data_IF_175690922921
#
_entry.id   IF_175690922921
#
_cell.length_a   1.000
_cell.length_b   1.000
_cell.length_c   1.000
_cell.angle_alpha   90.00
_cell.angle_beta   90.00
_cell.angle_gamma   90.00
#
_symmetry.space_group_name_H-M   'P 1'
#
loop_
_entity.id
_entity.type
_entity.pdbx_description
1 polymer ?
#
# COMPACT_ATOMS: atom_id res chain seq x y z
N UNK A 1 -12.08 35.67 -5.53
CA UNK A 1 -12.91 35.71 -4.08
C UNK A 1 -14.53 35.43 -3.95
N UNK A 2 -14.43 34.53 -2.91
CA UNK A 2 -15.84 34.05 -1.93
C UNK A 2 -16.28 34.51 -0.73
N UNK A 3 -17.11 35.12 -0.48
CA UNK A 3 -17.34 35.43 0.92
C UNK A 3 -17.88 34.22 1.70
N UNK A 4 -17.97 34.24 3.18
CA UNK A 4 -18.93 33.03 3.82
C UNK A 4 -20.16 33.30 3.18
N UNK A 5 -20.99 31.81 2.71
CA UNK A 5 -22.05 31.76 2.08
C UNK A 5 -22.28 30.44 1.78
N UNK A 6 -23.43 30.35 0.97
CA UNK A 6 -23.48 29.45 0.23
C UNK A 6 -23.77 29.78 -1.09
N UNK A 7 -23.18 29.22 -2.05
CA UNK A 7 -23.37 29.11 -3.25
C UNK A 7 -23.98 28.12 -4.63
N UNK A 8 -25.08 28.14 -5.06
CA UNK A 8 -25.34 27.27 -5.68
C UNK A 8 -24.85 27.06 -6.96
N UNK A 9 -24.33 26.35 -7.42
CA UNK A 9 -23.69 26.27 -8.93
C UNK A 9 -24.86 25.67 -10.03
N UNK A 10 -25.93 25.92 -10.58
CA UNK A 10 -26.80 25.67 -11.70
C UNK A 10 -26.34 25.77 -13.00
N UNK A 11 -25.03 26.04 -13.16
CA UNK A 11 -24.43 26.06 -14.64
C UNK A 11 -22.68 26.14 -14.14
N UNK A 12 -22.45 25.07 -15.40
CA UNK A 12 -21.30 24.56 -15.14
C UNK A 12 -20.26 25.84 -15.15
N UNK A 13 -19.10 26.04 -13.94
CA UNK A 13 -18.40 27.14 -14.10
C UNK A 13 -16.93 26.65 -15.02
N UNK A 14 -16.61 27.55 -15.84
CA UNK A 14 -15.43 26.82 -16.67
C UNK A 14 -14.01 27.95 -16.09
N UNK A 15 -12.81 27.75 -15.59
CA UNK A 15 -11.87 28.06 -14.83
C UNK A 15 -10.74 28.33 -16.29
N UNK A 16 -10.16 29.16 -16.47
CA UNK A 16 -9.13 29.42 -17.32
C UNK A 16 -7.95 29.63 -16.35
N UNK A 17 -7.39 29.63 -17.55
CA UNK A 17 -5.56 29.84 -16.68
C UNK A 17 -4.71 30.85 -15.69
N UNK A 18 -4.63 30.50 -14.39
CA UNK A 18 -4.31 31.41 -13.62
C UNK A 18 -4.93 31.90 -12.63
N UNK A 19 -5.97 31.50 -12.62
CA UNK A 19 -7.43 31.40 -11.47
C UNK A 19 -6.94 31.36 -10.17
N UNK A 20 -7.11 32.11 -9.69
CA UNK A 20 -7.34 32.03 -7.75
C UNK A 20 -8.35 32.00 -7.15
N UNK A 21 -9.35 30.98 -7.10
CA UNK A 21 -10.40 30.63 -6.21
C UNK A 21 -10.15 30.35 -4.53
N UNK A 22 -10.57 31.41 -3.98
CA UNK A 22 -10.39 31.52 -2.97
C UNK A 22 -11.66 32.12 -1.49
N UNK A 23 -11.99 31.17 -0.85
CA UNK A 23 -13.26 31.18 0.00
C UNK A 23 -13.02 31.62 1.38
N UNK A 24 -13.70 31.48 2.15
CA UNK A 24 -13.48 32.12 3.92
C UNK A 24 -14.08 30.97 4.46
N UNK A 25 -13.74 29.83 4.30
CA UNK A 25 -13.75 28.63 5.02
C UNK A 25 -12.57 28.46 6.21
N UNK A 26 -12.82 28.21 7.06
CA UNK A 26 -11.96 28.06 8.27
C UNK A 26 -12.02 26.42 8.53
N UNK A 27 -10.71 25.25 7.82
CA UNK A 27 -10.85 24.21 8.16
C UNK A 27 -10.78 23.80 9.71
N UNK A 28 -12.34 23.86 10.01
CA UNK A 28 -12.73 23.72 11.89
C UNK A 28 -12.59 22.15 11.67
N UNK A 29 -12.31 21.28 13.57
CA UNK A 29 -12.71 20.38 13.58
C UNK A 29 -14.19 19.88 13.46
N UNK A 30 -14.37 18.35 12.49
CA UNK A 30 -15.65 18.13 12.51
C UNK A 30 -16.91 17.76 12.35
N UNK A 31 -17.11 19.15 13.70
CA UNK A 31 -18.27 18.59 14.73
C UNK A 31 -19.37 19.94 14.47
N UNK A 32 -18.67 20.54 13.73
CA UNK A 32 -19.62 21.90 13.56
C UNK A 32 -20.54 22.17 12.53
N UNK A 33 -22.12 21.48 12.94
CA UNK A 33 -22.99 21.45 11.63
C UNK A 33 -23.45 23.09 11.51
N UNK A 34 -23.03 24.03 11.92
CA UNK A 34 -23.16 25.46 11.34
C UNK A 34 -21.74 26.67 10.52
N UNK A 35 -22.75 26.01 9.21
CA UNK A 35 -22.31 26.79 7.99
C UNK A 35 -20.92 28.42 8.68
N UNK A 36 -20.33 28.19 8.83
CA UNK A 36 -18.98 29.20 8.66
C UNK A 36 -17.99 29.54 7.90
N UNK A 37 -18.00 29.30 6.96
CA UNK A 37 -17.87 29.37 5.75
C UNK A 37 -18.11 29.48 4.34
N UNK A 38 -17.23 29.51 3.09
CA UNK A 38 -17.63 29.19 1.53
C UNK A 38 -18.28 28.21 1.59
N UNK A 39 -19.33 27.37 1.08
CA UNK A 39 -19.85 26.51 0.38
C UNK A 39 -20.23 26.52 -0.83
N UNK A 40 -19.49 25.90 -1.65
CA UNK A 40 -20.37 25.64 -3.41
C UNK A 40 -20.82 23.96 -3.37
N UNK A 41 -22.39 24.24 -3.75
CA UNK A 41 -22.93 23.64 -3.78
C UNK A 41 -23.39 23.01 -5.16
N UNK A 42 -23.38 22.01 -5.72
CA UNK A 42 -23.62 21.30 -7.00
C UNK A 42 -25.02 21.57 -7.06
N UNK A 43 -25.44 22.36 -8.58
CA UNK A 43 -26.94 21.81 -9.09
C UNK A 43 -27.53 20.35 -9.42
N UNK A 44 -28.40 20.00 -10.00
CA UNK A 44 -28.55 18.71 -10.72
C UNK A 44 -28.26 18.98 -11.78
N UNK A 45 -27.12 17.87 -11.79
CA UNK A 45 -26.84 17.82 -13.67
C UNK A 45 -25.57 18.72 -14.36
N UNK A 46 -25.24 19.01 -13.34
CA UNK A 46 -23.54 20.43 -13.45
C UNK A 46 -22.67 19.82 -13.12
N UNK A 47 -21.17 19.74 -13.83
CA UNK A 47 -20.27 20.23 -13.45
C UNK A 47 -19.76 21.21 -12.56
N UNK A 48 -19.46 21.06 -11.23
CA UNK A 48 -19.25 22.60 -10.72
C UNK A 48 -17.99 23.19 -11.55
N UNK A 49 -16.77 22.42 -11.25
CA UNK A 49 -15.66 23.56 -12.06
C UNK A 49 -15.56 21.96 -13.71
N UNK A 50 -15.40 23.11 -14.68
CA UNK A 50 -14.60 22.52 -15.84
C UNK A 50 -13.18 22.97 -16.23
N UNK A 51 -12.22 22.73 -16.13
CA UNK A 51 -11.15 22.97 -16.54
C UNK A 51 -10.08 22.62 -17.99
N UNK A 52 -10.99 22.38 -18.86
CA UNK A 52 -10.61 21.89 -20.31
C UNK A 52 -9.66 22.74 -20.97
N UNK A 53 -8.10 22.40 -21.29
CA UNK A 53 -7.55 22.71 -22.11
C UNK A 53 -7.99 22.19 -23.53
N UNK A 54 -7.93 23.07 -24.79
CA UNK A 54 -7.85 22.59 -26.12
C UNK A 54 -6.90 21.92 -26.79
N UNK A 55 -5.39 21.69 -25.87
CA UNK A 55 -4.11 21.24 -26.80
C UNK A 55 -3.32 20.46 -25.83
N UNK A 56 -2.55 19.55 -26.29
CA UNK A 56 -2.06 18.43 -25.33
C UNK A 56 -0.44 19.36 -24.86
N UNK A 57 0.31 20.37 -25.88
CA UNK A 57 1.35 21.13 -25.60
C UNK A 57 1.13 22.36 -25.75
N UNK A 58 0.30 23.31 -26.07
CA UNK A 58 0.39 24.66 -26.47
C UNK A 58 -0.92 25.37 -25.61
N UNK A 59 -1.72 24.39 -25.21
CA UNK A 59 -2.86 25.26 -24.13
C UNK A 59 -3.78 24.38 -23.33
N UNK A 60 -2.63 23.86 -22.49
CA UNK A 60 -2.85 23.06 -21.24
C UNK A 60 -3.11 24.53 -20.64
N UNK A 61 -4.06 23.80 -19.78
CA UNK A 61 -5.19 25.20 -18.37
C UNK A 61 -4.46 24.76 -16.64
N UNK A 62 -4.81 25.12 -16.31
CA UNK A 62 -4.45 25.01 -14.67
C UNK A 62 -3.51 26.38 -14.36
N UNK A 63 -2.40 26.22 -13.22
CA UNK A 63 -1.51 27.05 -12.62
C UNK A 63 -2.72 27.52 -11.81
N UNK A 64 -3.61 27.23 -11.40
CA UNK A 64 -4.70 27.93 -10.69
C UNK A 64 -4.84 27.20 -9.25
N UNK A 65 -5.36 27.96 -7.74
CA UNK A 65 -4.94 27.64 -6.71
C UNK A 65 -5.94 27.54 -5.94
N UNK A 66 -7.09 27.06 -5.62
CA UNK A 66 -8.64 26.89 -4.98
C UNK A 66 -8.03 26.28 -4.12
N UNK A 67 -8.85 27.19 -2.47
CA UNK A 67 -8.30 27.04 -1.31
C UNK A 67 -9.75 27.60 -0.26
N UNK A 68 -9.91 27.00 1.09
CA UNK A 68 -10.88 27.22 1.64
C UNK A 68 -11.98 27.32 1.33
N UNK A 69 -12.24 26.29 0.92
CA UNK A 69 -13.91 26.19 0.03
C UNK A 69 -14.36 24.22 0.46
N UNK A 70 -15.83 24.76 0.81
CA UNK A 70 -15.97 23.53 1.12
C UNK A 70 -17.01 23.32 0.12
N UNK A 71 -16.54 22.08 -0.81
CA UNK A 71 -17.87 21.29 -1.95
C UNK A 71 -18.33 20.68 -1.57
N UNK A 72 -19.76 20.54 -1.94
CA UNK A 72 -20.56 20.07 -1.18
C UNK A 72 -22.21 19.47 -2.86
N UNK A 73 -22.33 18.45 -2.65
CA UNK A 73 -23.16 17.75 -3.85
C UNK A 73 -24.50 17.84 -2.92
N UNK A 74 -25.61 17.99 -3.65
CA UNK A 74 -26.93 17.75 -3.54
C UNK A 74 -27.14 16.31 -3.11
N UNK A 75 -28.40 15.72 -2.74
CA UNK A 75 -29.06 14.62 -3.44
C UNK A 75 -29.07 14.43 -5.53
N UNK A 76 -27.99 14.37 -5.62
CA UNK A 76 -28.04 14.40 -7.24
C UNK A 76 -28.19 12.81 -7.90
N UNK A 77 -28.85 12.79 -9.05
CA UNK A 77 -28.74 11.67 -9.50
C UNK A 77 -27.83 11.88 -10.89
N UNK A 78 -26.96 12.65 -10.98
CA UNK A 78 -26.21 13.19 -12.09
C UNK A 78 -25.08 11.82 -12.33
N UNK A 79 -24.83 11.52 -13.51
CA UNK A 79 -23.38 10.97 -14.10
C UNK A 79 -22.43 11.84 -13.99
N UNK A 80 -22.71 13.06 -14.36
CA UNK A 80 -21.36 13.75 -14.38
C UNK A 80 -20.38 14.14 -13.17
N UNK A 81 -18.92 14.24 -13.32
CA UNK A 81 -18.30 14.16 -11.86
C UNK A 81 -18.06 15.87 -11.32
N UNK A 82 -17.91 15.94 -10.54
CA UNK A 82 -18.14 17.26 -9.46
C UNK A 82 -17.23 18.28 -10.24
N UNK A 83 -16.07 17.50 -10.57
CA UNK A 83 -14.80 18.65 -11.60
C UNK A 83 -14.12 17.65 -12.72
N UNK A 84 -14.72 18.36 -13.68
CA UNK A 84 -13.86 17.92 -14.71
C UNK A 84 -12.51 18.45 -15.31
N UNK A 85 -11.47 18.00 -15.52
CA UNK A 85 -10.52 18.69 -16.03
C UNK A 85 -9.75 17.40 -17.37
N UNK A 86 -9.29 18.60 -18.12
CA UNK A 86 -8.29 18.21 -19.61
C UNK A 86 -7.29 18.73 -19.83
N UNK A 87 -6.20 18.01 -20.04
CA UNK A 87 -4.93 18.97 -20.78
C UNK A 87 -4.47 19.86 -19.22
N UNK A 88 -4.87 19.91 -18.47
CA UNK A 88 -4.67 20.92 -17.24
C UNK A 88 -3.43 20.59 -16.22
N UNK A 89 -2.85 21.32 -15.65
CA UNK A 89 -1.65 21.52 -14.89
C UNK A 89 -1.27 22.20 -13.81
N UNK A 90 -0.81 21.88 -12.65
CA UNK A 90 -0.06 22.84 -11.57
C UNK A 90 -1.20 23.35 -11.03
N UNK A 91 -1.99 22.43 -10.85
CA UNK A 91 -3.22 22.69 -9.95
C UNK A 91 -3.03 22.48 -8.45
N UNK A 92 -3.56 23.33 -7.62
CA UNK A 92 -3.67 23.44 -6.49
C UNK A 92 -4.62 23.26 -5.28
N UNK A 93 -4.59 22.51 -4.58
CA UNK A 93 -6.19 22.63 -3.83
C UNK A 93 -5.61 22.33 -2.23
N UNK A 94 -5.86 23.59 -1.45
CA UNK A 94 -5.68 24.16 -0.19
C UNK A 94 -6.47 24.17 0.79
N UNK A 95 -6.88 23.45 1.56
CA UNK A 95 -8.05 23.57 3.25
C UNK A 95 -9.05 23.43 2.30
N UNK A 96 -9.55 22.97 1.60
CA UNK A 96 -10.38 22.43 0.70
C UNK A 96 -11.40 21.07 1.59
N UNK A 97 -12.87 20.92 1.19
CA UNK A 97 -13.67 20.18 1.46
C UNK A 97 -14.51 19.42 0.75
N UNK A 98 -14.39 18.19 0.52
CA UNK A 98 -15.36 17.87 -0.52
C UNK A 98 -16.40 16.41 0.33
N UNK A 99 -18.01 17.27 0.33
CA UNK A 99 -18.84 16.61 0.77
C UNK A 99 -19.77 16.08 -0.22
N UNK A 100 -19.75 14.70 0.05
CA UNK A 100 -20.59 13.82 -1.24
C UNK A 100 -22.00 13.48 0.39
N UNK A 101 -23.10 13.35 -0.44
CA UNK A 101 -24.18 12.60 0.41
C UNK A 101 -24.13 11.14 0.49
N UNK A 102 -23.97 10.43 1.97
CA UNK A 102 -23.80 9.04 2.17
C UNK A 102 -25.14 7.96 1.48
N UNK A 103 -25.89 9.04 0.81
CA UNK A 103 -26.95 7.98 0.08
C UNK A 103 -27.09 7.97 -1.71
N UNK A 104 -26.03 8.62 -2.02
CA UNK A 104 -25.72 8.80 -3.62
C UNK A 104 -25.71 7.05 -4.15
N UNK A 105 -26.66 6.90 -4.73
CA UNK A 105 -26.16 5.40 -5.77
C UNK A 105 -25.68 5.79 -7.43
N UNK A 106 -25.30 6.80 -7.49
CA UNK A 106 -24.91 7.40 -9.23
C UNK A 106 -23.57 7.91 -9.31
N UNK A 107 -22.95 7.76 -10.63
CA UNK A 107 -22.12 7.29 -11.18
C UNK A 107 -20.90 8.28 -10.60
N UNK A 108 -21.29 9.99 -10.73
CA UNK A 108 -20.28 10.99 -11.12
C UNK A 108 -19.26 11.25 -9.79
N UNK A 109 -18.51 11.09 -10.43
CA UNK A 109 -16.94 11.27 -9.65
C UNK A 109 -16.29 12.63 -9.05
N UNK A 110 -15.97 12.57 -7.89
CA UNK A 110 -16.09 13.56 -7.55
C UNK A 110 -15.14 14.28 -8.20
N UNK A 111 -13.51 14.00 -8.45
CA UNK A 111 -12.71 14.46 -9.43
C UNK A 111 -12.65 13.74 -10.77
N UNK A 112 -12.69 14.02 -11.70
CA UNK A 112 -12.24 13.33 -12.83
C UNK A 112 -11.26 13.65 -13.88
N UNK A 113 -9.92 13.42 -14.12
CA UNK A 113 -9.42 14.28 -15.18
C UNK A 113 -8.88 13.25 -15.85
N UNK A 114 -8.42 13.87 -17.28
CA UNK A 114 -8.29 13.15 -18.15
C UNK A 114 -6.27 13.99 -18.71
N UNK A 115 -5.50 13.58 -19.26
CA UNK A 115 -4.29 13.87 -19.44
C UNK A 115 -3.39 14.92 -18.56
N UNK A 116 -3.68 15.18 -17.10
CA UNK A 116 -3.50 16.24 -15.74
C UNK A 116 -2.55 15.71 -15.25
N UNK A 117 -1.30 17.08 -15.12
CA UNK A 117 -0.50 17.12 -14.67
C UNK A 117 -0.04 17.67 -13.21
N UNK A 118 0.84 17.49 -12.20
CA UNK A 118 1.26 18.46 -11.36
C UNK A 118 0.39 18.81 -10.66
N UNK A 119 -0.47 17.86 -9.99
CA UNK A 119 -1.58 18.25 -9.20
C UNK A 119 -1.15 18.12 -7.53
N UNK A 120 -1.77 19.02 -6.77
CA UNK A 120 -1.35 18.85 -5.15
C UNK A 120 -2.68 19.24 -4.41
N UNK A 121 -3.31 18.40 -3.49
CA UNK A 121 -3.99 18.39 -2.69
C UNK A 121 -3.62 18.53 -1.09
N UNK A 122 -3.60 19.73 -0.54
CA UNK A 122 -2.77 20.07 1.00
C UNK A 122 -3.49 20.44 1.53
N UNK A 123 -4.13 19.51 2.57
CA UNK A 123 -4.55 19.64 4.16
C UNK A 123 -6.16 19.62 3.79
N UNK A 124 -6.58 18.45 2.45
CA UNK A 124 -7.89 18.71 1.86
C UNK A 124 -8.68 17.76 2.96
N UNK A 125 -9.73 17.64 2.94
CA UNK A 125 -10.80 16.33 3.32
C UNK A 125 -11.97 16.16 2.57
N UNK A 126 -11.98 14.73 2.47
CA UNK A 126 -12.97 14.34 1.47
C UNK A 126 -13.69 13.63 2.46
N UNK A 127 -15.24 13.45 2.06
CA UNK A 127 -15.87 12.88 3.45
C UNK A 127 -17.30 11.90 1.97
N UNK A 128 -17.64 10.98 2.60
CA UNK A 128 -18.23 9.96 2.28
C UNK A 128 -18.26 9.79 0.52
N UNK A 129 -16.55 9.80 0.11
CA UNK A 129 -16.25 9.57 -1.29
C UNK A 129 -16.19 8.16 -1.74
N UNK A 130 -16.45 8.17 -2.95
CA UNK A 130 -17.05 6.79 -3.53
C UNK A 130 -18.19 6.08 -3.95
N UNK A 131 -19.00 6.94 -3.01
CA UNK A 131 -20.62 6.14 -2.96
C UNK A 131 -21.08 4.92 -3.05
N UNK A 132 -22.21 4.03 -2.88
CA UNK A 132 -22.36 2.91 -2.82
C UNK A 132 -22.05 2.51 -4.44
N UNK A 133 -21.66 3.23 -5.17
CA UNK A 133 -21.92 2.38 -7.17
C UNK A 133 -20.66 2.12 -7.29
N UNK A 134 -20.15 0.98 -7.38
CA UNK A 134 -18.89 0.34 -7.67
C UNK A 134 -17.74 1.10 -8.66
N UNK A 135 -18.26 1.75 -9.45
CA UNK A 135 -17.46 2.80 -10.49
C UNK A 135 -17.81 4.23 -9.98
N UNK A 136 -17.96 4.55 -8.60
CA UNK A 136 -17.58 5.91 -8.55
C UNK A 136 -16.56 6.33 -7.50
N UNK A 137 -15.68 7.38 -7.50
CA UNK A 137 -13.83 7.57 -6.96
C UNK A 137 -14.43 9.02 -6.61
N UNK A 138 -13.35 8.95 -5.66
CA UNK A 138 -12.83 10.64 -4.93
C UNK A 138 -11.93 10.94 -6.03
N UNK A 139 -10.94 10.53 -6.82
CA UNK A 139 -10.74 10.69 -8.19
C UNK A 139 -10.48 9.53 -9.54
N UNK A 140 -10.86 10.03 -10.29
CA UNK A 140 -10.54 8.81 -11.91
C UNK A 140 -9.40 9.81 -12.60
N UNK A 141 -8.21 9.43 -12.70
CA UNK A 141 -7.15 10.13 -12.98
C UNK A 141 -7.41 9.23 -14.58
N UNK A 142 -7.22 9.72 -15.63
CA UNK A 142 -7.61 8.94 -17.10
C UNK A 142 -6.59 9.35 -17.83
N UNK A 143 -5.76 8.45 -18.37
CA UNK A 143 -4.96 8.68 -19.45
C UNK A 143 -5.41 9.24 -20.83
N UNK A 144 -6.41 9.04 -21.16
CA UNK A 144 -6.97 9.24 -22.36
C UNK A 144 -6.32 8.83 -23.79
N UNK A 145 -5.81 9.73 -24.74
CA UNK A 145 -5.67 9.09 -25.83
C UNK A 145 -4.22 9.16 -26.34
N UNK A 146 -3.59 9.95 -25.54
CA UNK A 146 -2.07 10.19 -25.58
C UNK A 146 -1.01 10.14 -24.93
N UNK A 147 -1.20 10.70 -23.58
CA UNK A 147 -0.66 10.44 -22.04
C UNK A 147 -0.73 10.74 -21.16
N UNK A 148 0.11 9.92 -20.25
CA UNK A 148 0.15 9.83 -18.58
C UNK A 148 -0.64 11.02 -18.17
N UNK A 149 -1.46 10.56 -16.54
CA UNK A 149 -1.61 11.64 -15.61
C UNK A 149 -0.44 10.99 -14.79
N UNK A 150 -0.06 12.18 -14.12
CA UNK A 150 1.55 12.18 -13.72
C UNK A 150 1.29 13.31 -12.31
N UNK A 151 2.26 13.13 -11.96
CA UNK A 151 3.02 14.00 -10.42
C UNK A 151 1.45 13.99 -9.72
N UNK A 152 0.86 13.53 -8.78
CA UNK A 152 0.03 14.06 -8.20
C UNK A 152 0.04 13.53 -6.36
N UNK A 153 -0.22 14.69 -6.15
CA UNK A 153 0.25 14.84 -4.43
C UNK A 153 -1.22 14.95 -3.87
N UNK A 154 -1.08 14.30 -2.72
CA UNK A 154 -2.11 14.09 -1.43
C UNK A 154 -1.23 14.25 -0.31
N UNK A 155 -1.34 15.96 0.17
CA UNK A 155 -0.27 16.07 1.71
C UNK A 155 -0.89 16.78 3.02
N UNK A 156 -1.30 15.89 3.71
CA UNK A 156 -2.02 15.77 4.93
C UNK A 156 -3.28 16.22 4.73
N UNK A 157 -3.81 15.63 3.64
CA UNK A 157 -5.41 15.07 3.73
C UNK A 157 -5.90 14.35 4.82
N UNK A 158 -7.52 14.02 4.76
CA UNK A 158 -7.75 13.12 5.19
C UNK A 158 -9.14 13.03 4.86
N UNK A 159 -9.43 11.59 4.23
CA UNK A 159 -10.37 10.54 3.66
C UNK A 159 -11.09 9.98 4.83
N UNK A 160 -12.61 10.54 5.03
CA UNK A 160 -13.78 10.04 5.69
C UNK A 160 -14.44 9.18 5.20
N UNK A 161 -14.77 7.90 5.87
CA UNK A 161 -16.37 7.33 5.39
C UNK A 161 -15.81 7.00 4.06
N UNK A 162 -15.12 6.38 3.58
CA UNK A 162 -15.48 6.06 2.19
C UNK A 162 -16.12 5.17 1.79
N UNK A 163 -17.45 5.18 0.58
CA UNK A 163 -18.11 4.07 0.60
C UNK A 163 -17.84 3.43 -0.86
N UNK A 164 -17.37 3.39 -1.26
CA UNK A 164 -16.65 2.95 -2.69
C UNK A 164 -15.11 2.99 -2.97
N UNK A 165 -14.59 2.78 -4.26
CA UNK A 165 -13.05 3.36 -4.52
C UNK A 165 -12.74 4.59 -4.30
N UNK A 166 -11.69 4.67 -3.61
CA UNK A 166 -11.27 5.91 -3.16
C UNK A 166 -10.45 6.35 -4.82
N UNK A 167 -9.25 6.28 -5.17
CA UNK A 167 -8.58 6.40 -6.58
C UNK A 167 -8.18 5.93 -7.04
N UNK A 168 -9.09 5.92 -8.65
CA UNK A 168 -8.95 4.90 -9.70
C UNK A 168 -7.42 5.70 -10.55
N UNK A 169 -6.73 4.67 -11.67
CA UNK A 169 -5.55 5.46 -12.14
C UNK A 169 -6.31 4.56 -12.83
N UNK A 170 -7.21 4.87 -14.34
CA UNK A 170 -7.29 4.44 -15.73
C UNK A 170 -6.30 4.62 -16.88
N UNK A 171 -6.08 3.44 -17.05
CA UNK A 171 -5.16 3.55 -18.34
C UNK A 171 -5.61 2.87 -19.34
N UNK A 172 -6.58 3.15 -19.80
CA UNK A 172 -7.61 2.02 -20.47
C UNK A 172 -7.72 2.69 -22.00
N UNK A 173 -7.33 4.12 -22.04
CA UNK A 173 -7.53 4.99 -23.29
C UNK A 173 -5.80 4.83 -24.20
N UNK A 174 -6.54 5.32 -25.31
CA UNK A 174 -5.10 5.46 -26.33
C UNK A 174 -3.73 5.39 -26.03
N UNK A 175 -3.71 5.86 -25.11
CA UNK A 175 -2.43 6.88 -24.70
C UNK A 175 -1.21 5.72 -24.02
N UNK A 176 -0.54 6.04 -23.34
CA UNK A 176 0.39 5.57 -22.53
C UNK A 176 -0.20 4.85 -21.73
N UNK A 177 0.27 3.46 -21.66
CA UNK A 177 -0.40 2.34 -20.79
C UNK A 177 -0.42 2.48 -19.12
N UNK A 178 -0.11 3.78 -18.73
CA UNK A 178 0.28 3.71 -16.88
C UNK A 178 -0.07 5.32 -16.85
N UNK A 179 -0.45 5.09 -15.53
CA UNK A 179 0.34 6.60 -15.07
C UNK A 179 1.33 6.33 -14.13
N UNK A 180 1.71 7.82 -13.60
CA UNK A 180 2.53 7.71 -12.57
C UNK A 180 2.82 8.56 -11.69
N UNK A 181 3.55 8.50 -10.89
CA UNK A 181 3.83 8.87 -9.61
C UNK A 181 2.79 9.41 -8.71
N UNK A 182 2.35 8.80 -8.24
CA UNK A 182 0.79 9.45 -6.59
C UNK A 182 1.16 9.35 -5.63
N UNK A 183 1.27 10.33 -5.07
CA UNK A 183 2.40 10.31 -3.69
C UNK A 183 0.89 10.31 -2.40
N UNK A 184 0.95 9.81 -1.34
CA UNK A 184 0.10 10.58 -0.18
C UNK A 184 1.49 10.49 0.81
N UNK A 185 1.57 11.95 1.68
CA UNK A 185 2.13 12.22 2.37
C UNK A 185 1.24 13.05 3.71
N UNK A 186 1.63 11.75 4.65
CA UNK A 186 1.17 12.27 5.66
C UNK A 186 -0.59 12.76 5.75
N UNK A 187 -1.18 11.81 5.02
CA UNK A 187 -2.66 11.98 4.56
C UNK A 187 -3.36 10.38 6.02
N UNK A 188 -4.66 10.81 6.32
CA UNK A 188 -5.35 9.92 6.90
C UNK A 188 -6.36 9.48 6.57
N UNK A 189 -6.84 8.09 6.92
CA UNK A 189 -7.77 7.51 5.62
C UNK A 189 -7.81 6.56 7.10
N UNK A 190 -9.89 7.44 7.41
CA UNK A 190 -11.09 7.02 8.47
C UNK A 190 -11.76 6.47 7.63
N UNK A 191 -12.14 5.41 7.91
CA UNK A 191 -13.77 4.74 7.60
C UNK A 191 -14.46 3.61 8.84
N UNK A 192 -15.04 4.06 8.97
CA UNK A 192 -15.88 3.57 10.07
C UNK A 192 -17.26 2.77 9.66
N UNK A 193 -17.06 2.70 7.99
CA UNK A 193 -18.26 1.39 7.01
C UNK A 193 -17.37 -0.15 6.82
N UNK A 194 -18.50 -0.92 6.17
CA UNK A 194 -17.67 -2.27 6.05
C UNK A 194 -17.04 -2.04 4.92
N UNK A 195 -16.62 -0.91 3.73
CA UNK A 195 -15.81 -0.71 2.64
C UNK A 195 -14.37 -0.73 3.26
N UNK A 196 -13.48 -0.37 2.07
CA UNK A 196 -11.96 -0.41 2.35
C UNK A 196 -11.80 0.96 2.80
N UNK A 197 -10.77 1.71 3.52
CA UNK A 197 -10.81 2.60 3.79
C UNK A 197 -9.53 3.39 3.06
N UNK A 198 -9.25 2.72 2.10
CA UNK A 198 -8.27 3.14 0.83
C UNK A 198 -7.98 2.03 0.04
N UNK A 199 -9.00 2.57 -1.48
CA UNK A 199 -8.85 1.77 -2.56
C UNK A 199 -7.84 2.66 -3.46
N UNK A 200 -6.38 1.87 -3.87
CA UNK A 200 -6.17 2.56 -5.35
C UNK A 200 -5.94 1.68 -5.65
N UNK A 201 -6.16 2.02 -7.07
CA UNK A 201 -6.15 1.04 -8.62
C UNK A 201 -5.81 1.43 -9.20
N UNK A 202 -5.34 0.44 -10.19
CA UNK A 202 -4.99 0.55 -11.46
C UNK A 202 -3.47 0.47 -12.26
N UNK A 203 -3.38 0.38 -13.70
CA UNK A 203 -1.64 0.99 -13.92
C UNK A 203 -0.85 2.13 -13.71
N UNK A 204 -0.46 1.78 -12.09
CA UNK A 204 0.25 2.90 -11.62
C UNK A 204 2.01 2.62 -11.44
N UNK A 205 2.53 3.31 -12.03
CA UNK A 205 4.35 2.94 -11.99
C UNK A 205 5.02 3.57 -10.83
N UNK A 206 4.43 4.63 -10.02
CA UNK A 206 5.21 4.74 -9.30
C UNK A 206 4.25 5.27 -8.21
N UNK A 207 3.85 4.86 -6.90
CA UNK A 207 2.90 5.13 -6.22
C UNK A 207 3.70 4.74 -4.48
N UNK A 208 3.55 6.17 -4.01
CA UNK A 208 4.67 6.33 -2.57
C UNK A 208 3.48 6.50 -1.68
N UNK A 209 3.16 6.10 -0.62
CA UNK A 209 2.18 5.76 0.52
C UNK A 209 3.01 6.41 2.07
N UNK A 210 3.71 7.77 2.19
CA UNK A 210 4.44 7.91 3.57
C UNK A 210 4.05 8.31 4.32
N UNK A 211 4.30 7.86 5.82
CA UNK A 211 3.54 8.82 7.18
C UNK A 211 2.29 8.58 7.16
N UNK A 212 1.46 7.99 6.46
CA UNK A 212 0.07 8.13 6.62
C UNK A 212 -0.72 7.12 7.67
N UNK A 213 -1.94 7.38 7.85
CA UNK A 213 -2.59 6.55 9.23
C UNK A 213 -3.78 6.55 8.70
N UNK A 214 -3.87 4.60 8.77
CA UNK A 214 -4.42 4.62 8.37
C UNK A 214 -5.97 3.77 9.79
N UNK A 215 -6.84 4.30 9.82
CA UNK A 215 -7.85 3.99 10.92
C UNK A 215 -9.09 3.30 10.22
N UNK A 216 -9.30 2.27 10.29
CA UNK A 216 -10.27 1.11 9.88
C UNK A 216 -10.41 -0.10 10.15
N UNK A 217 -11.92 -0.32 10.25
CA UNK A 217 -12.74 -1.78 10.18
C UNK A 217 -11.84 -2.59 9.24
N UNK A 218 -11.45 -2.35 7.92
CA UNK A 218 -10.99 -2.99 7.06
C UNK A 218 -10.16 -2.89 6.16
N UNK A 219 -9.64 -3.59 5.27
CA UNK A 219 -8.42 -3.80 4.54
C UNK A 219 -7.98 -2.43 3.35
N UNK A 220 -7.28 -2.30 3.51
CA UNK A 220 -6.17 -1.45 2.74
C UNK A 220 -5.98 -1.91 1.31
N UNK A 221 -6.48 -1.66 0.04
CA UNK A 221 -6.56 -2.27 -0.72
C UNK A 221 -5.66 -1.56 -2.44
N UNK A 222 -4.51 -2.04 -2.50
CA UNK A 222 -3.69 -1.70 -3.23
C UNK A 222 -3.25 -2.52 -4.59
N UNK A 223 -4.47 -2.04 -6.00
CA UNK A 223 -4.68 -3.09 -6.56
C UNK A 223 -4.15 -2.50 -8.15
N UNK A 224 -2.83 -3.18 -8.49
CA UNK A 224 -1.84 -3.13 -9.41
C UNK A 224 -3.07 -3.43 -11.03
N UNK A 225 -2.01 -3.15 -12.44
CA UNK A 225 -2.29 -3.86 -13.36
C UNK A 225 -1.55 -4.94 -13.42
N UNK A 226 -1.46 -5.95 -14.22
CA UNK A 226 -0.32 -6.84 -14.67
C UNK A 226 0.64 -6.16 -15.58
N UNK A 227 0.38 -5.32 -15.96
CA UNK A 227 1.14 -4.32 -17.20
C UNK A 227 2.01 -3.30 -16.87
N UNK A 228 1.24 -2.86 -15.31
CA UNK A 228 2.38 -1.88 -15.21
C UNK A 228 3.64 -2.68 -14.09
N UNK A 229 4.85 -2.47 -14.28
CA UNK A 229 6.17 -2.68 -13.84
C UNK A 229 6.30 -1.14 -13.46
N UNK A 230 6.21 -1.50 -11.80
CA UNK A 230 5.84 -0.40 -11.21
C UNK A 230 6.68 -0.19 -10.14
N UNK A 231 7.36 1.21 -9.06
CA UNK A 231 8.24 0.94 -8.08
C UNK A 231 6.84 1.40 -6.49
N UNK A 232 6.24 0.84 -6.40
CA UNK A 232 5.14 1.06 -4.90
C UNK A 232 5.55 0.89 -3.72
N UNK A 233 6.30 2.17 -2.94
CA UNK A 233 6.61 2.19 -1.63
C UNK A 233 5.26 2.35 -0.46
N UNK A 234 5.30 1.84 0.39
CA UNK A 234 4.44 2.21 1.74
C UNK A 234 5.07 2.06 3.10
N UNK A 235 5.57 3.44 3.21
CA UNK A 235 6.54 3.42 4.35
C UNK A 235 6.26 3.96 5.26
N UNK A 236 6.94 3.99 6.94
CA UNK A 236 6.63 4.63 7.94
C UNK A 236 5.23 5.11 7.89
N UNK A 237 4.11 4.66 7.60
CA UNK A 237 2.69 4.42 8.18
C UNK A 237 1.91 4.05 9.56
N UNK A 238 1.28 4.23 9.75
CA UNK A 238 0.28 3.78 11.32
C UNK A 238 -0.49 3.34 10.60
N UNK A 239 -0.80 1.61 10.69
CA UNK A 239 -2.27 1.10 10.58
C UNK A 239 -2.92 0.13 11.83
N UNK A 240 -3.86 0.92 12.27
CA UNK A 240 -5.06 0.80 13.57
C UNK A 240 -6.25 0.63 13.19
N UNK A 241 -6.70 -0.48 13.66
CA UNK A 241 -8.64 -0.62 13.66
C UNK A 241 -9.73 -0.09 14.94
N UNK A 242 -10.43 0.52 14.50
CA UNK A 242 -11.85 0.68 15.53
C UNK A 242 -12.58 -0.12 15.25
N UNK A 243 -12.92 -1.04 16.23
CA UNK A 243 -14.20 -2.00 15.95
C UNK A 243 -13.44 -3.57 15.94
N UNK A 244 -13.86 -4.21 14.54
CA UNK A 244 -14.06 -5.10 14.08
C UNK A 244 -12.83 -4.96 13.40
N UNK A 245 -11.97 -6.48 13.82
CA UNK A 245 -10.31 -7.37 13.16
C UNK A 245 -10.86 -7.54 11.82
N UNK A 246 -9.36 -6.63 11.42
CA UNK A 246 -9.78 -6.68 9.39
C UNK A 246 -9.31 -8.16 9.32
N UNK A 247 -9.37 -8.51 8.19
CA UNK A 247 -8.93 -9.68 7.60
C UNK A 247 -7.15 -10.00 7.67
N UNK A 248 -6.85 -8.65 6.95
CA UNK A 248 -6.22 -8.10 6.31
C UNK A 248 -5.73 -6.56 6.48
N UNK A 249 -4.37 -6.13 6.87
CA UNK A 249 -4.39 -4.57 6.82
C UNK A 249 -3.64 -4.18 5.22
N UNK A 250 -2.87 -4.50 4.65
CA UNK A 250 -2.74 -4.67 3.21
C UNK A 250 -3.54 -5.29 2.28
N UNK A 251 -3.28 -5.42 1.03
CA UNK A 251 -3.65 -6.23 0.08
C UNK A 251 -3.15 -5.63 -1.04
N UNK A 252 -2.39 -6.32 -1.47
CA UNK A 252 -1.47 -6.20 -2.61
C UNK A 252 -1.97 -7.30 -3.58
N UNK A 253 -2.40 -6.59 -4.64
CA UNK A 253 -2.70 -7.19 -5.66
C UNK A 253 -1.49 -7.42 -7.24
N UNK A 254 -1.78 -7.19 -8.34
CA UNK A 254 -0.86 -7.48 -9.20
C UNK A 254 0.67 -6.46 -9.31
N UNK A 255 0.59 -5.77 -8.21
CA UNK A 255 1.93 -4.67 -8.02
C UNK A 255 3.20 -5.31 -7.50
N UNK A 256 3.96 -5.35 -8.96
CA UNK A 256 5.53 -5.94 -9.17
C UNK A 256 6.32 -4.60 -8.59
N UNK A 257 7.23 -4.99 -7.22
CA UNK A 257 7.97 -4.39 -7.14
C UNK A 257 8.26 -3.32 -5.98
N UNK A 258 6.63 -4.05 -5.12
CA UNK A 258 6.43 -3.15 -3.88
C UNK A 258 7.16 -3.30 -2.61
N UNK A 259 7.09 -2.54 -2.12
CA UNK A 259 7.72 -1.97 -0.58
C UNK A 259 7.32 -1.95 0.16
N UNK A 260 7.45 -2.54 1.44
CA UNK A 260 7.16 -2.44 2.58
C UNK A 260 7.67 -1.88 3.48
N UNK A 261 7.91 -0.97 4.06
CA UNK A 261 9.04 -0.43 4.81
C UNK A 261 8.76 0.45 5.72
N UNK A 262 9.40 -0.31 7.31
CA UNK A 262 8.92 0.57 8.50
C UNK A 262 7.49 0.96 9.10
N UNK A 263 7.00 0.39 8.73
CA UNK A 263 4.76 0.40 9.15
C UNK A 263 5.12 -0.11 10.66
N UNK A 264 4.06 0.34 11.51
CA UNK A 264 3.39 0.18 12.37
C UNK A 264 2.19 -0.41 12.65
N UNK A 265 1.87 -1.89 12.57
CA UNK A 265 0.50 -1.98 12.42
C UNK A 265 -0.26 -2.36 14.26
N UNK A 266 -0.91 -1.64 14.71
CA UNK A 266 -1.25 -1.24 15.76
C UNK A 266 -2.89 -1.62 16.17
N UNK A 267 -3.74 -2.59 17.07
CA UNK A 267 -5.04 -2.77 17.06
C UNK A 267 -5.44 -4.08 17.90
N UNK A 268 -7.21 -4.00 18.18
CA UNK A 268 -7.44 -4.99 19.25
C UNK A 268 -8.02 -6.10 18.47
N UNK A 269 -7.10 -6.65 17.80
CA UNK A 269 -8.09 -7.90 16.73
C UNK A 269 -7.07 -8.45 15.74
N UNK A 270 -6.45 -9.89 16.34
CA UNK A 270 -5.31 -10.77 15.43
C UNK A 270 -6.30 -10.51 14.42
N UNK A 271 -5.93 -10.35 13.18
CA UNK A 271 -5.69 -10.26 11.86
C UNK A 271 -6.30 -11.66 11.35
N UNK A 272 -7.11 -12.23 10.96
CA UNK A 272 -7.66 -13.53 10.55
C UNK A 272 -6.62 -13.86 9.62
N UNK A 273 -6.41 -13.52 8.70
CA UNK A 273 -5.13 -14.19 7.97
C UNK A 273 -3.44 -13.94 7.84
N UNK A 274 -3.73 -12.15 7.94
CA UNK A 274 -2.22 -11.62 7.99
C UNK A 274 -2.54 -10.44 7.87
N UNK A 275 -1.44 -9.69 8.51
CA UNK A 275 -0.96 -8.47 8.38
C UNK A 275 -1.09 -7.82 6.71
N UNK A 276 -0.48 -8.24 5.97
CA UNK A 276 -0.28 -8.45 4.60
C UNK A 276 -0.37 -9.19 3.15
N UNK A 277 -1.23 -9.29 2.46
CA UNK A 277 -1.29 -10.47 1.79
C UNK A 277 -0.59 -9.48 0.38
N UNK A 278 0.07 -10.64 -0.20
CA UNK A 278 0.23 -10.12 -1.84
C UNK A 278 -0.64 -11.62 -2.40
N UNK A 279 -1.42 -10.99 -3.60
CA UNK A 279 -2.16 -12.03 -4.54
C UNK A 279 -1.27 -12.15 -6.20
N UNK A 280 -0.50 -13.26 -6.03
CA UNK A 280 -0.08 -13.92 -7.45
C UNK A 280 -1.31 -13.46 -8.14
N UNK A 281 -0.53 -12.74 -9.07
CA UNK A 281 -1.47 -13.01 -10.78
C UNK A 281 -1.28 -14.40 -11.43
N UNK A 282 -2.25 -15.17 -11.94
CA UNK A 282 -2.75 -16.07 -12.47
C UNK A 282 -1.71 -16.20 -13.79
N UNK A 283 -0.10 -16.49 -13.65
CA UNK A 283 0.62 -16.58 -14.37
C UNK A 283 1.67 -15.50 -14.42
N UNK A 284 2.07 -14.50 -13.53
CA UNK A 284 3.14 -13.36 -13.37
C UNK A 284 4.03 -13.89 -12.02
N UNK A 285 5.22 -14.23 -12.22
CA UNK A 285 5.64 -14.41 -11.47
C UNK A 285 5.83 -12.88 -10.22
N UNK A 286 5.20 -13.08 -9.02
CA UNK A 286 5.36 -12.05 -8.25
C UNK A 286 7.05 -11.85 -7.29
N UNK A 287 7.26 -10.60 -8.65
CA UNK A 287 8.71 -10.31 -8.85
C UNK A 287 8.83 -9.33 -7.55
N UNK A 288 9.18 -9.26 -6.88
CA UNK A 288 10.02 -7.81 -6.44
C UNK A 288 9.13 -7.17 -5.20
N UNK A 289 8.67 -8.32 -4.27
CA UNK A 289 7.84 -7.92 -2.96
C UNK A 289 8.94 -7.62 -1.91
N UNK A 290 9.28 -6.21 -1.21
CA UNK A 290 10.10 -6.30 -0.56
C UNK A 290 9.55 -5.94 1.15
N UNK A 291 9.84 -6.74 2.61
CA UNK A 291 9.38 -5.98 3.50
C UNK A 291 10.15 -6.50 4.62
N UNK A 292 10.56 -4.77 4.95
CA UNK A 292 11.55 -4.60 5.90
C UNK A 292 10.93 -3.49 7.29
N UNK A 293 11.62 -3.80 8.37
CA UNK A 293 11.04 -2.53 8.97
C UNK A 293 9.89 -2.45 9.77
N UNK A 294 9.13 -3.44 9.35
CA UNK A 294 7.51 -3.39 9.90
C UNK A 294 7.80 -3.92 11.26
N UNK A 295 6.67 -3.65 12.41
CA UNK A 295 6.43 -3.66 13.60
C UNK A 295 4.91 -3.72 13.74
N UNK A 296 4.74 -4.64 14.74
CA UNK A 296 3.00 -5.18 15.20
C UNK A 296 3.59 -4.83 16.59
N UNK A 297 2.06 -3.86 17.54
CA UNK A 297 2.50 -3.90 18.65
C UNK A 297 1.41 -4.99 19.45
N UNK A 298 1.16 -6.03 18.83
CA UNK A 298 -0.12 -6.68 19.29
C UNK A 298 0.93 -8.24 20.06
N UNK A 299 0.56 -8.01 21.49
CA UNK A 299 1.19 -8.96 22.21
C UNK A 299 0.56 -10.57 22.44
N UNK A 300 -0.31 -11.05 21.23
CA UNK A 300 -0.37 -12.04 21.22
C UNK A 300 -0.80 -12.67 19.48
N UNK A 301 0.21 -12.27 18.68
CA UNK A 301 0.48 -12.76 17.50
C UNK A 301 0.20 -14.85 17.67
N UNK A 302 -1.15 -15.26 18.50
CA UNK A 302 -1.50 -16.57 18.49
C UNK A 302 -1.75 -17.24 16.77
N UNK A 303 -0.29 -17.82 16.07
CA UNK A 303 0.07 -18.37 15.09
C UNK A 303 -0.35 -17.32 13.49
N UNK A 304 -0.95 -15.89 13.77
CA UNK A 304 -1.23 -15.23 12.36
C UNK A 304 0.36 -14.54 11.72
N UNK A 305 1.03 -15.08 10.58
CA UNK A 305 1.97 -14.74 10.18
C UNK A 305 1.61 -13.19 9.62
N UNK A 306 2.89 -12.10 10.30
CA UNK A 306 3.50 -11.10 9.54
C UNK A 306 2.54 -10.52 8.21
N UNK A 307 3.02 -11.88 7.52
CA UNK A 307 2.68 -12.03 5.92
C UNK A 307 1.90 -13.43 5.42
N UNK A 308 0.97 -13.68 4.87
CA UNK A 308 0.98 -14.65 4.03
C UNK A 308 0.33 -14.34 2.51
N UNK A 309 1.34 -15.51 1.69
CA UNK A 309 0.72 -15.37 0.44
C UNK A 309 0.32 -16.62 -0.22
N UNK A 310 -0.42 -16.65 -1.20
CA UNK A 310 -1.61 -17.39 -1.59
C UNK A 310 -0.45 -18.12 -3.38
N UNK A 311 0.60 -17.74 -3.39
CA UNK A 311 1.57 -18.27 -4.79
C UNK A 311 2.48 -18.48 -4.77
N UNK A 312 3.54 -18.44 -5.58
CA UNK A 312 4.89 -18.57 -5.64
C UNK A 312 5.70 -17.38 -6.09
N UNK A 313 6.20 -16.83 -4.82
CA UNK A 313 7.36 -16.05 -4.67
C UNK A 313 8.86 -17.00 -5.15
N UNK A 314 9.40 -15.66 -6.36
CA UNK A 314 10.75 -16.20 -6.71
C UNK A 314 11.69 -16.10 -5.71
N UNK A 315 11.27 -14.57 -5.02
CA UNK A 315 12.39 -13.74 -4.34
C UNK A 315 11.68 -12.85 -2.88
N UNK A 316 11.46 -13.84 -1.93
CA UNK A 316 11.22 -12.93 -0.82
C UNK A 316 12.06 -12.88 0.21
N UNK A 317 12.87 -11.83 0.31
CA UNK A 317 13.84 -11.71 1.16
C UNK A 317 13.04 -10.87 2.61
N UNK A 318 12.55 -11.91 3.21
CA UNK A 318 11.39 -11.48 4.78
C UNK A 318 12.92 -11.59 5.12
N UNK A 319 13.05 -10.24 5.63
CA UNK A 319 13.87 -9.94 6.63
C UNK A 319 13.31 -9.44 8.09
N UNK A 320 12.71 -10.43 8.39
CA UNK A 320 11.91 -10.84 10.12
C UNK A 320 12.68 -9.35 10.62
N UNK A 321 11.87 -8.28 11.27
CA UNK A 321 12.55 -6.96 11.47
C UNK A 321 12.60 -6.85 12.92
N UNK A 322 12.22 -7.89 13.54
CA UNK A 322 12.42 -8.04 15.31
C UNK A 322 14.13 -7.87 15.62
N UNK A 323 14.72 -7.88 14.76
CA UNK A 323 16.32 -7.69 14.78
C UNK A 323 16.56 -9.27 15.10
N UNK A 324 16.02 -10.14 15.55
CA UNK A 324 16.72 -11.81 15.01
C UNK A 324 16.91 -11.97 14.06
N UNK A 325 17.63 -12.95 13.68
CA UNK A 325 17.19 -13.30 12.38
C UNK A 325 16.06 -14.57 12.97
N UNK A 326 15.75 -15.22 11.83
CA UNK A 326 14.90 -16.24 12.45
C UNK A 326 15.91 -17.43 12.75
N UNK A 327 16.05 -17.11 14.58
CA UNK A 327 16.60 -18.04 15.15
C UNK A 327 16.03 -19.52 15.53
N UNK A 328 16.11 -20.52 15.32
CA UNK A 328 15.32 -21.92 15.51
C UNK A 328 16.59 -21.86 16.84
N UNK A 329 16.22 -22.54 18.06
CA UNK A 329 16.90 -22.62 19.17
C UNK A 329 16.47 -23.85 19.58
N UNK A 330 17.17 -24.77 18.68
CA UNK A 330 16.88 -26.55 18.72
C UNK A 330 17.56 -26.49 19.77
N UNK A 331 16.44 -27.67 20.77
CA UNK A 331 16.83 -28.63 21.78
C UNK A 331 16.13 -29.75 21.89
N UNK A 332 15.80 -30.49 20.92
CA UNK A 332 14.96 -31.52 20.42
C UNK A 332 16.39 -32.46 19.93
N UNK A 333 15.90 -33.61 19.87
CA UNK A 333 17.19 -34.85 19.27
C UNK A 333 17.12 -34.86 17.78
N UNK A 334 15.87 -34.76 17.72
CA UNK A 334 15.56 -35.55 16.04
C UNK A 334 14.98 -34.35 14.86
N UNK A 335 15.20 -32.78 15.18
CA UNK A 335 14.70 -31.75 14.32
C UNK A 335 14.91 -31.53 12.93
N UNK A 336 13.59 -31.60 12.30
CA UNK A 336 13.83 -30.58 10.70
C UNK A 336 14.28 -29.32 11.31
N UNK A 337 15.41 -28.89 10.44
CA UNK A 337 15.88 -27.45 10.33
C UNK A 337 15.10 -26.72 9.13
N UNK A 338 14.77 -25.42 9.68
CA UNK A 338 14.68 -24.90 8.67
C UNK A 338 15.38 -23.98 7.26
N UNK A 339 14.73 -24.53 6.09
CA UNK A 339 15.45 -24.49 4.91
C UNK A 339 16.34 -22.77 4.35
N UNK A 340 16.66 -22.25 5.69
CA UNK A 340 16.66 -20.62 5.45
C UNK A 340 17.05 -20.45 7.08
N UNK A 341 17.56 -18.78 7.49
CA UNK A 341 17.68 -18.50 8.36
C UNK A 341 18.87 -18.45 9.34
N UNK A 342 18.80 -18.66 10.43
CA UNK A 342 19.83 -19.21 11.93
C UNK A 342 19.34 -20.35 12.44
N UNK A 343 20.29 -21.25 12.47
CA UNK A 343 20.03 -22.36 13.57
C UNK A 343 20.82 -22.34 14.84
N UNK A 344 20.88 -22.65 16.04
CA UNK A 344 21.24 -22.40 17.42
C UNK A 344 20.85 -23.64 18.07
N UNK A 345 22.07 -24.88 17.79
CA UNK A 345 21.75 -25.99 18.26
C UNK A 345 22.27 -25.82 19.71
N UNK A 346 21.42 -26.60 20.66
CA UNK A 346 21.99 -26.55 22.15
C UNK A 346 21.79 -27.71 21.90
N UNK A 347 22.82 -28.07 22.62
CA UNK A 347 23.06 -29.98 22.85
C UNK A 347 22.92 -29.88 24.35
N UNK A 348 22.77 -28.81 24.97
CA UNK A 348 22.58 -29.10 27.18
C UNK A 348 22.26 -30.25 27.11
N UNK A 349 20.95 -30.68 27.08
CA UNK A 349 20.63 -32.03 27.69
C UNK A 349 20.81 -33.45 26.94
N UNK A 350 21.31 -33.39 25.52
CA UNK A 350 21.41 -35.02 24.72
C UNK A 350 22.09 -34.32 23.23
N UNK A 351 22.56 -35.26 22.38
CA UNK A 351 23.39 -35.02 21.25
C UNK A 351 22.10 -34.59 20.09
N UNK A 352 22.42 -34.13 19.39
CA UNK A 352 21.00 -33.61 18.32
C UNK A 352 21.28 -33.80 16.95
N UNK A 353 20.60 -34.80 16.40
CA UNK A 353 21.10 -35.08 15.40
C UNK A 353 19.87 -34.36 14.22
N UNK A 354 19.77 -33.25 13.29
CA UNK A 354 18.80 -32.75 13.10
C UNK A 354 19.04 -32.88 11.74
N UNK A 355 17.93 -32.79 10.60
CA UNK A 355 17.80 -32.97 9.01
C UNK A 355 17.76 -31.36 8.53
N UNK A 356 18.09 -31.03 7.48
CA UNK A 356 18.14 -29.68 6.80
C UNK A 356 17.82 -30.63 4.87
N UNK A 357 16.36 -29.84 5.31
CA UNK A 357 16.00 -30.08 3.65
C UNK A 357 16.54 -29.22 2.74
N UNK A 358 16.07 -29.15 1.51
CA UNK A 358 15.85 -28.12 0.22
C UNK A 358 15.74 -26.50 0.99
N UNK A 359 16.38 -26.14 0.04
CA UNK A 359 16.67 -24.27 0.54
C UNK A 359 15.09 -23.62 0.38
N UNK A 360 14.81 -22.56 0.23
CA UNK A 360 13.50 -21.61 0.08
C UNK A 360 13.52 -21.15 -1.23
N UNK A 361 14.74 -20.71 -1.79
CA UNK A 361 15.11 -20.53 -3.29
C UNK A 361 16.51 -20.11 -3.29
N UNK A 362 16.87 -19.76 -4.56
CA UNK A 362 18.21 -19.63 -4.92
C UNK A 362 18.70 -18.37 -4.57
N UNK A 363 20.27 -18.36 -3.78
CA UNK A 363 20.58 -17.72 -3.16
C UNK A 363 20.04 -17.62 -1.64
N UNK A 364 19.20 -18.56 -1.28
CA UNK A 364 19.37 -18.45 0.01
C UNK A 364 20.24 -18.69 1.03
N UNK A 365 20.43 -18.47 2.36
CA UNK A 365 21.71 -18.68 3.33
C UNK A 365 21.33 -19.68 4.33
N UNK A 366 21.80 -20.27 4.88
CA UNK A 366 21.49 -21.32 6.24
C UNK A 366 22.73 -20.63 6.95
N UNK A 367 22.26 -20.22 8.06
CA UNK A 367 23.84 -20.46 9.08
C UNK A 367 23.50 -21.53 10.04
N UNK A 368 24.21 -22.33 10.80
CA UNK A 368 23.88 -23.01 11.59
C UNK A 368 24.84 -23.30 12.37
N UNK A 369 24.78 -22.72 14.31
CA UNK A 369 25.97 -22.59 14.90
C UNK A 369 25.22 -23.19 16.01
N UNK A 370 26.94 -23.74 16.58
CA UNK A 370 26.05 -24.68 17.90
C UNK A 370 26.41 -23.13 19.08
N UNK A 371 25.56 -23.45 20.10
CA UNK A 371 25.86 -22.49 21.08
C UNK A 371 25.74 -22.94 22.34
N UNK A 372 26.00 -24.27 22.42
CA UNK A 372 26.21 -25.23 23.98
C UNK A 372 26.48 -26.32 23.19
N UNK A 373 27.79 -27.14 23.71
CA UNK A 373 28.50 -28.33 23.56
C UNK A 373 28.49 -29.29 24.02
N UNK A 374 27.59 -29.59 25.02
CA UNK A 374 27.60 -30.33 25.98
C UNK A 374 27.52 -31.78 25.52
N UNK A 375 27.09 -32.16 24.16
CA UNK A 375 27.16 -33.28 23.55
C UNK A 375 27.51 -32.96 21.90
N UNK A 376 28.08 -33.43 21.45
CA UNK A 376 28.61 -33.52 19.67
C UNK A 376 27.08 -33.70 18.99
N UNK A 377 27.00 -32.78 18.03
CA UNK A 377 25.69 -32.82 16.92
C UNK A 377 25.64 -32.93 16.09
N UNK A 378 24.94 -33.21 15.09
CA UNK A 378 25.07 -33.41 13.62
C UNK A 378 23.79 -33.11 13.03
N UNK A 379 23.70 -32.54 11.94
CA UNK A 379 23.38 -32.10 10.70
C UNK A 379 22.92 -32.84 9.24
N UNK A 380 22.19 -33.70 8.97
CA UNK A 380 22.03 -34.03 7.52
C UNK A 380 21.74 -32.80 6.59
N UNK A 381 22.47 -32.90 5.62
CA UNK A 381 22.25 -31.97 5.02
C UNK A 381 21.45 -32.75 3.61
N UNK A 382 20.16 -32.68 2.91
CA UNK A 382 19.74 -33.08 1.92
C UNK A 382 20.39 -31.88 0.72
N UNK A 383 20.33 -32.58 -0.68
CA UNK A 383 20.85 -32.15 -2.19
C UNK A 383 22.42 -31.32 -1.63
N UNK A 384 23.28 -31.90 -0.89
CA UNK A 384 24.92 -30.85 -0.83
C UNK A 384 25.40 -31.24 -1.57
N UNK A 385 26.31 -30.26 -1.94
CA UNK A 385 26.98 -30.28 -3.46
C UNK A 385 28.21 -31.46 -3.38
N UNK A 386 28.28 -32.62 -2.24
CA UNK A 386 29.27 -33.31 -1.95
C UNK A 386 29.01 -34.76 -2.06
N UNK A 387 27.94 -34.65 -1.05
CA UNK A 387 27.06 -35.83 -1.03
C UNK A 387 25.64 -35.59 -0.31
N UNK A 388 24.51 -37.14 -0.59
CA UNK A 388 23.19 -36.55 -0.67
C UNK A 388 22.67 -37.90 0.61
N UNK A 389 22.41 -37.77 1.80
CA UNK A 389 22.72 -36.23 2.61
C UNK A 389 24.18 -36.41 3.13
N UNK A 390 24.83 -35.16 2.76
CA UNK A 390 26.04 -34.79 3.83
C UNK A 390 25.84 -34.62 5.26
N UNK A 391 26.78 -34.56 5.97
CA UNK A 391 26.28 -34.54 7.59
C UNK A 391 27.72 -34.20 7.98
N UNK A 392 27.01 -33.03 8.83
CA UNK A 392 28.35 -31.56 9.09
C UNK A 392 28.04 -32.15 10.75
N UNK A 393 29.27 -32.31 11.19
CA UNK A 393 29.14 -32.52 12.71
C UNK A 393 29.25 -31.02 13.56
N UNK A 394 28.97 -30.66 14.30
CA UNK A 394 28.90 -29.85 15.46
C UNK A 394 29.83 -30.37 16.91
N UNK A 395 30.87 -30.02 17.40
CA UNK A 395 31.35 -30.42 18.36
C UNK A 395 31.53 -29.88 19.62
N UNK A 396 32.12 -28.29 18.98
CA UNK A 396 32.38 -27.32 20.23
C UNK A 396 31.52 -26.25 19.74
N UNK A 397 31.16 -25.32 20.89
CA UNK A 397 30.70 -24.17 20.96
C UNK A 397 31.69 -23.20 20.38
N UNK A 398 30.58 -22.23 18.95
CA UNK A 398 30.94 -21.27 17.91
C UNK A 398 31.04 -22.16 16.60
N UNK A 399 31.29 -23.89 17.02
CA UNK A 399 31.30 -24.61 15.36
C UNK A 399 30.17 -24.24 14.62
N UNK A 400 30.34 -23.36 13.37
CA UNK A 400 29.23 -22.70 12.56
C UNK A 400 29.50 -23.51 11.20
N UNK A 401 28.35 -23.59 10.58
CA UNK A 401 28.26 -23.85 9.13
C UNK A 401 27.59 -22.54 8.75
N UNK A 402 28.04 -22.29 7.58
CA UNK A 402 27.02 -21.44 6.34
C UNK A 402 26.99 -21.74 5.50
N UNK A 403 26.01 -22.32 4.51
CA UNK A 403 25.55 -22.92 3.79
C UNK A 403 24.60 -21.87 2.15
N UNK A 404 24.93 -22.25 0.98
CA UNK A 404 23.93 -21.29 0.36
C UNK A 404 23.23 -22.07 -0.93
N UNK A 405 22.09 -22.21 -1.14
CA UNK A 405 20.93 -22.94 -1.74
C UNK A 405 21.15 -22.24 -3.27
N UNK A 406 21.96 -23.30 -4.58
CA UNK A 406 22.27 -22.75 -5.63
C UNK A 406 20.74 -23.12 -6.66
N UNK A 407 19.88 -23.73 -6.00
CA UNK A 407 18.87 -24.10 -7.02
C UNK A 407 18.30 -25.58 -6.93
N UNK A 408 19.18 -26.17 -6.77
CA UNK A 408 19.17 -27.38 -6.79
C UNK A 408 19.86 -28.49 -5.65
N UNK A 409 20.89 -27.70 -5.38
CA UNK A 409 21.65 -28.24 -4.43
C UNK A 409 22.36 -27.13 -3.03
N UNK A 410 22.57 -27.57 -1.83
CA UNK A 410 23.19 -26.31 -0.68
C UNK A 410 25.24 -26.89 -1.33
N UNK A 411 25.49 -25.27 -1.50
CA UNK A 411 27.09 -25.34 -1.16
C UNK A 411 27.40 -24.98 -0.32
N UNK A 412 28.78 -25.07 0.13
CA UNK A 412 29.20 -24.80 1.84
C UNK A 412 30.00 -23.17 1.32
N UNK A 413 29.62 -22.41 2.14
CA UNK A 413 30.09 -21.05 2.09
C UNK A 413 31.43 -21.22 2.80
N UNK A 414 31.03 -21.69 4.06
CA UNK A 414 31.99 -21.58 5.20
C UNK A 414 31.51 -22.63 6.09
N UNK A 415 32.90 -23.30 6.65
CA UNK A 415 32.80 -23.96 7.94
C UNK A 415 34.05 -23.26 8.70
N UNK A 416 33.68 -23.73 10.21
CA UNK A 416 34.49 -23.02 11.23
C UNK A 416 34.39 -23.94 12.32
N UNK A 417 35.24 -24.87 12.48
CA UNK A 417 35.23 -25.50 14.05
C UNK A 417 34.64 -26.90 13.12
N UNK A 418 33.03 -26.91 13.02
CA UNK A 418 32.53 -28.03 12.41
C UNK A 418 33.28 -28.86 10.99
N UNK A 419 33.44 -29.95 10.99
CA UNK A 419 33.34 -31.00 9.92
C UNK A 419 32.45 -31.69 9.44
N UNK A 420 33.14 -31.58 7.80
CA UNK A 420 32.81 -32.73 7.31
C UNK A 420 32.55 -34.34 7.80
#
# INVERSE_FOLDING_TARGET
FLPAGIYLINTEMTINKNVNLVGEHTPGNLTLTTSRGTVVKRGADVIMLNITGTHRTTDRRGRSTIRNIEFKDGTNISTKSWFFAKYCDNMKWIDCTFDEPSAQTTYGHVIDVEECWDWEFNRCIWKQYGGQSPDKYAANLFNGADNTVNNWHWVGCKFYNGEGKGIVSDASGAGSTRNTQLHFTRCKFEDSSETAAAYISGPITHLLVDQCIFISSNTIHLDGSDTASGSWIIQQSLFTNIGDTPTEYINIGKAVGTRIVNNTFSGVGTATTAFIRGTASAGGEGRGLVITGNQSTEASLGTTPLFANTGTIHRTAIINNNGDPIDDNVTAETPTLSGWGVTRINSTDNAITGTLGSGAGIGTVKTIVMVQSSNSSTVSVTNHETSDPEVITFAAVDDTAVLMWTGTEWITIKLSGATV
#
